data_IF_219293565064
#
_entry.id   IF_219293565064
#
_cell.length_a   1.000
_cell.length_b   1.000
_cell.length_c   1.000
_cell.angle_alpha   90.00
_cell.angle_beta   90.00
_cell.angle_gamma   90.00
#
_symmetry.space_group_name_H-M   'P 1'
#
loop_
_entity.id
_entity.type
_entity.pdbx_description
1 polymer ?
#
# COMPACT_ATOMS: atom_id res chain seq x y z
N UNK A 1 16.19 -29.15 -1.28
CA UNK A 1 15.16 -28.54 -2.40
C UNK A 1 14.47 -27.43 -1.55
N UNK A 2 15.35 -26.49 -1.38
CA UNK A 2 14.98 -25.41 -0.96
C UNK A 2 13.07 -24.75 -1.74
N UNK A 3 12.08 -24.63 -1.45
CA UNK A 3 11.22 -23.93 -2.31
C UNK A 3 10.90 -21.96 -2.14
N UNK A 4 11.23 -21.95 -3.32
CA UNK A 4 11.13 -20.52 -3.88
C UNK A 4 10.06 -19.73 -2.40
N UNK A 5 9.69 -20.67 -1.72
CA UNK A 5 8.51 -20.29 -1.08
C UNK A 5 9.33 -19.74 0.76
N UNK A 6 10.39 -19.89 0.96
CA UNK A 6 11.32 -20.15 2.24
C UNK A 6 11.20 -18.89 3.23
N UNK A 7 11.17 -18.71 4.22
CA UNK A 7 10.42 -17.09 4.98
C UNK A 7 11.69 -16.50 4.21
N UNK A 8 12.99 -17.25 4.86
CA UNK A 8 14.08 -16.22 3.78
C UNK A 8 14.39 -15.75 2.63
N UNK A 9 13.54 -16.54 1.38
CA UNK A 9 13.40 -15.69 0.31
C UNK A 9 12.74 -14.33 0.33
N UNK A 10 11.72 -14.80 0.84
CA UNK A 10 10.06 -13.84 1.33
C UNK A 10 11.53 -11.76 1.95
N UNK A 11 12.20 -12.39 3.17
CA UNK A 11 12.74 -11.28 3.84
C UNK A 11 14.28 -10.70 2.59
N UNK A 12 14.52 -12.00 2.18
CA UNK A 12 15.34 -11.46 0.88
C UNK A 12 14.79 -10.47 -0.30
N UNK A 13 13.59 -10.83 -0.88
CA UNK A 13 12.83 -10.14 -1.69
C UNK A 13 12.33 -9.14 -0.93
N UNK A 14 11.84 -8.81 -0.12
CA UNK A 14 11.22 -7.37 0.55
C UNK A 14 12.51 -6.35 0.96
N UNK A 15 13.80 -6.96 1.31
CA UNK A 15 14.66 -6.15 1.49
C UNK A 15 15.51 -5.53 0.06
N UNK A 16 15.23 -6.28 -1.19
CA UNK A 16 15.39 -5.88 -2.35
C UNK A 16 14.59 -5.26 -3.05
N UNK A 17 13.68 -5.29 -2.66
CA UNK A 17 12.01 -4.42 -3.34
C UNK A 17 12.65 -3.02 -2.31
N UNK A 18 12.83 -2.93 -1.10
CA UNK A 18 13.41 -1.67 -0.40
C UNK A 18 14.16 -0.80 -1.02
N UNK A 19 15.54 -1.76 -1.19
CA UNK A 19 16.35 -1.01 -2.34
C UNK A 19 16.33 -0.64 -3.65
N UNK A 20 15.37 -1.07 -4.53
CA UNK A 20 14.39 -0.66 -5.55
C UNK A 20 13.97 0.52 -5.39
N UNK A 21 12.94 0.64 -3.94
CA UNK A 21 12.72 1.64 -3.72
C UNK A 21 13.60 2.78 -3.71
N UNK A 22 14.57 2.89 -3.14
CA UNK A 22 15.64 4.07 -2.72
C UNK A 22 16.82 4.26 -3.99
N UNK A 23 16.56 3.51 -4.93
CA UNK A 23 17.06 3.56 -6.25
C UNK A 23 15.88 4.10 -7.47
N UNK A 24 14.31 4.66 -6.84
CA UNK A 24 13.66 4.72 -7.54
C UNK A 24 12.82 4.05 -8.82
N UNK A 25 13.11 3.07 -8.64
CA UNK A 25 12.88 2.00 -9.46
C UNK A 25 11.18 1.29 -9.07
N UNK A 26 10.30 1.96 -9.05
CA UNK A 26 9.23 1.40 -8.65
C UNK A 26 8.03 0.44 -9.00
N UNK A 27 8.54 -0.27 -10.43
CA UNK A 27 8.10 -0.91 -11.33
C UNK A 27 8.74 -2.13 -10.81
N UNK A 28 10.17 -2.34 -10.75
CA UNK A 28 10.39 -3.95 -9.74
C UNK A 28 10.37 -3.56 -8.39
N UNK A 29 10.21 -2.72 -7.83
CA UNK A 29 9.75 -2.99 -6.42
C UNK A 29 8.76 -2.96 -6.38
N UNK A 30 7.54 -2.74 -7.27
CA UNK A 30 5.73 -3.21 -6.97
C UNK A 30 5.61 -4.87 -7.60
N UNK A 31 6.87 -5.37 -8.40
CA UNK A 31 7.01 -6.78 -8.89
C UNK A 31 7.24 -7.44 -7.56
N UNK A 32 8.39 -7.00 -6.59
CA UNK A 32 8.45 -7.91 -5.47
C UNK A 32 7.65 -7.87 -4.38
N UNK A 33 7.67 -6.48 -4.02
CA UNK A 33 5.97 -6.16 -3.02
C UNK A 33 4.73 -7.07 -3.61
N UNK A 34 4.54 -7.20 -4.70
CA UNK A 34 3.49 -8.41 -4.89
C UNK A 34 3.35 -9.68 -4.39
N UNK A 35 4.71 -10.35 -4.85
CA UNK A 35 4.78 -11.69 -4.96
C UNK A 35 5.25 -11.81 -3.03
N UNK A 36 6.00 -11.06 -2.49
CA UNK A 36 6.23 -11.20 -0.83
C UNK A 36 4.95 -11.30 -0.38
N UNK A 37 3.86 -10.29 -1.00
CA UNK A 37 2.52 -9.96 -0.67
C UNK A 37 1.67 -11.36 -0.61
N UNK A 38 1.67 -11.63 -1.67
CA UNK A 38 0.40 -13.23 -2.53
C UNK A 38 0.85 -14.25 -1.44
N UNK A 39 2.83 -14.70 -1.23
CA UNK A 39 3.15 -15.46 -0.78
C UNK A 39 2.91 -15.21 0.78
N UNK A 40 2.87 -14.53 1.25
CA UNK A 40 2.44 -14.11 2.88
C UNK A 40 1.37 -14.47 3.06
N UNK A 41 0.44 -13.69 2.48
CA UNK A 41 -0.84 -14.38 1.77
C UNK A 41 -1.50 -15.60 2.17
N UNK A 42 -0.63 -16.24 1.27
CA UNK A 42 -1.28 -17.47 1.43
C UNK A 42 -0.51 -18.87 2.61
N UNK A 43 0.58 -18.36 2.91
CA UNK A 43 1.21 -19.12 4.12
C UNK A 43 0.72 -18.50 5.38
N UNK A 44 0.60 -17.42 5.45
CA UNK A 44 0.03 -16.51 6.93
C UNK A 44 -1.37 -15.87 6.99
N UNK A 45 -1.95 -15.72 5.57
CA UNK A 45 -3.38 -15.11 5.86
C UNK A 45 -3.35 -14.01 5.61
N UNK A 46 -4.03 -13.02 4.62
CA UNK A 46 -4.57 -11.72 4.86
C UNK A 46 -4.10 -11.40 6.02
N UNK A 47 -4.74 -11.55 7.16
CA UNK A 47 -4.87 -11.01 8.17
C UNK A 47 -3.54 -10.56 9.00
N UNK A 48 -2.59 -11.27 8.56
CA UNK A 48 -1.45 -11.12 9.07
C UNK A 48 -0.65 -10.41 9.40
N UNK A 49 -0.16 -9.70 10.50
CA UNK A 49 0.66 -8.38 10.53
C UNK A 49 1.92 -8.07 9.66
N UNK A 50 2.23 -9.17 8.89
CA UNK A 50 3.82 -9.14 7.93
C UNK A 50 3.39 -8.74 6.73
N UNK A 51 1.50 -9.61 6.31
CA UNK A 51 1.25 -9.47 5.26
C UNK A 51 0.59 -8.20 5.05
N UNK A 52 -0.02 -7.48 6.19
CA UNK A 52 -0.45 -5.91 6.34
C UNK A 52 0.80 -5.20 5.95
N UNK A 53 2.10 -5.29 6.71
CA UNK A 53 2.82 -4.58 6.11
C UNK A 53 3.62 -4.77 4.71
N UNK A 54 3.37 -5.53 4.20
CA UNK A 54 3.64 -5.88 3.04
C UNK A 54 2.78 -4.90 1.83
N UNK A 55 1.52 -5.14 2.20
CA UNK A 55 0.01 -4.48 1.88
C UNK A 55 0.78 -3.14 1.79
N UNK A 56 0.74 -2.54 3.23
CA UNK A 56 1.17 -0.73 2.96
C UNK A 56 2.39 -0.91 2.21
N UNK A 57 3.81 -1.31 2.32
CA UNK A 57 4.95 -0.77 1.67
C UNK A 57 4.39 -0.75 0.11
N UNK A 58 3.28 -2.14 -0.92
CA UNK A 58 2.95 -1.72 -1.70
C UNK A 58 2.03 -0.76 -2.15
N UNK A 59 1.12 -0.35 -0.91
CA UNK A 59 0.60 1.28 -1.00
C UNK A 59 1.47 2.65 -1.19
N UNK A 60 2.56 2.32 -0.59
CA UNK A 60 3.85 3.56 -0.76
C UNK A 60 4.25 3.34 -1.87
N UNK A 61 4.75 2.36 -2.63
CA UNK A 61 5.05 2.16 -3.96
C UNK A 61 4.34 2.84 -4.81
N UNK A 62 2.75 2.98 -4.90
CA UNK A 62 2.17 3.21 -5.77
C UNK A 62 1.74 4.97 -5.50
N UNK A 63 1.73 5.36 -4.41
CA UNK A 63 1.71 6.17 -3.86
C UNK A 63 3.00 7.23 -4.82
N UNK A 64 4.23 6.66 -4.82
CA UNK A 64 5.33 7.10 -5.42
C UNK A 64 4.95 6.86 -6.81
N UNK A 65 4.35 6.32 -7.61
CA UNK A 65 4.26 6.48 -8.74
C UNK A 65 3.17 7.02 -9.32
N UNK A 66 2.36 7.63 -8.26
CA UNK A 66 0.82 8.55 -8.61
C UNK A 66 -0.21 7.89 -8.97
N UNK A 67 0.21 6.41 -8.57
CA UNK A 67 -1.02 5.93 -8.36
C UNK A 67 -1.85 5.86 -6.92
N UNK A 68 -2.69 7.48 -6.63
CA UNK A 68 -3.37 7.56 -5.52
C UNK A 68 -4.23 6.91 -4.74
N UNK A 69 -5.52 6.71 -6.23
CA UNK A 69 -6.37 5.76 -6.00
C UNK A 69 -6.40 4.49 -5.19
N UNK A 70 -5.21 3.86 -6.24
CA UNK A 70 -4.79 2.01 -5.84
C UNK A 70 -3.92 2.22 -4.71
N UNK A 71 -3.15 3.50 -3.93
CA UNK A 71 -1.99 3.37 -2.50
C UNK A 71 -3.62 3.70 -1.33
N UNK A 72 -4.32 4.37 -1.58
CA UNK A 72 -5.13 4.54 -1.09
C UNK A 72 -6.32 3.75 -0.44
N UNK A 73 -6.68 2.62 -2.03
CA UNK A 73 -7.89 1.49 -1.53
C UNK A 73 -6.94 0.46 -0.79
N UNK A 74 -5.84 0.48 -1.15
CA UNK A 74 -4.76 -0.67 -0.48
C UNK A 74 -4.46 -0.54 0.84
N UNK A 75 -4.06 0.77 1.67
CA UNK A 75 -4.02 1.14 2.68
C UNK A 75 -5.27 1.26 4.05
N UNK A 76 -6.44 1.51 3.25
CA UNK A 76 -7.68 1.51 3.54
C UNK A 76 -7.70 0.40 4.10
N UNK A 77 -7.88 -0.89 3.25
CA UNK A 77 -8.07 -2.37 3.81
C UNK A 77 -7.02 -2.48 4.71
N UNK A 78 -5.90 -2.16 4.88
CA UNK A 78 -4.92 -2.38 5.84
C UNK A 78 -5.55 -2.27 7.13
N UNK A 79 -6.04 -0.11 7.02
CA UNK A 79 -6.33 -0.27 8.34
C UNK A 79 -7.34 -0.69 8.79
N UNK A 80 -8.17 -1.20 8.04
CA UNK A 80 -9.50 -1.59 8.57
C UNK A 80 -9.37 -3.23 9.48
N UNK A 81 -8.24 -3.66 8.92
CA UNK A 81 -8.19 -5.40 9.18
C UNK A 81 -7.34 -4.96 10.83
N UNK A 82 -6.14 -4.11 10.47
CA UNK A 82 -5.80 -4.05 11.71
C UNK A 82 -6.37 -3.10 12.65
N UNK A 83 -7.56 -2.66 13.02
CA UNK A 83 -8.21 -2.17 13.49
C UNK A 83 -9.36 -3.12 14.02
N UNK A 84 -9.84 -4.48 12.98
CA UNK A 84 -10.46 -5.16 13.65
C UNK A 84 -9.90 -6.37 14.62
N UNK A 85 -8.51 -6.45 14.09
CA UNK A 85 -7.90 -7.30 14.92
C UNK A 85 -7.05 -6.90 16.28
N UNK A 86 -6.52 -5.86 15.83
CA UNK A 86 -5.49 -4.80 16.81
C UNK A 86 -6.33 -4.15 17.83
N UNK A 87 -7.49 -3.64 17.21
CA UNK A 87 -8.82 -2.26 17.81
C UNK A 87 -7.82 -0.97 17.10
N UNK A 88 -8.57 0.02 16.98
CA UNK A 88 -8.38 1.48 17.22
C UNK A 88 -7.07 1.98 17.60
N UNK A 89 -6.77 1.44 18.50
CA UNK A 89 -5.94 2.15 19.92
C UNK A 89 -4.41 1.81 19.14
N UNK A 90 -4.11 0.62 18.08
CA UNK A 90 -2.87 -0.14 18.27
C UNK A 90 -1.79 1.25 17.66
N UNK A 91 -0.62 0.94 17.95
CA UNK A 91 0.06 1.83 16.82
C UNK A 91 0.01 1.71 15.62
N UNK A 92 -0.13 0.30 15.27
CA UNK A 92 0.04 0.22 13.84
C UNK A 92 -1.02 0.41 13.07
N UNK A 93 -2.44 0.56 13.80
CA UNK A 93 -3.85 1.54 13.15
C UNK A 93 -3.67 2.63 13.36
N UNK A 94 -2.56 3.14 14.33
CA UNK A 94 -2.88 4.95 14.39
C UNK A 94 -1.46 5.24 13.04
N UNK A 95 -0.64 4.10 13.22
CA UNK A 95 0.17 4.72 11.71
C UNK A 95 -0.50 4.56 10.78
N UNK A 96 -1.41 3.47 10.08
CA UNK A 96 -1.91 3.58 8.57
C UNK A 96 -2.90 4.37 8.54
N UNK A 97 -3.74 5.31 10.09
CA UNK A 97 -4.22 5.90 10.17
C UNK A 97 -4.03 7.44 9.93
N UNK A 98 -2.70 7.73 9.88
CA UNK A 98 -1.54 9.04 10.08
C UNK A 98 -1.34 9.01 8.49
N UNK A 99 -1.02 8.37 7.83
CA UNK A 99 -0.32 7.65 6.59
C UNK A 99 -1.74 8.40 5.69
N UNK A 100 -2.90 7.51 5.43
CA UNK A 100 -3.89 7.65 4.65
C UNK A 100 -4.56 9.19 5.14
N UNK A 101 -4.39 9.86 6.58
CA UNK A 101 -4.53 11.21 6.63
C UNK A 101 -3.90 12.39 6.04
N UNK A 102 -2.45 11.67 5.78
CA UNK A 102 -1.50 12.59 5.31
C UNK A 102 -1.13 12.49 3.64
N UNK A 103 -1.61 11.36 3.31
CA UNK A 103 -2.20 11.31 1.70
C UNK A 103 -3.13 11.73 1.08
N UNK A 104 -4.48 12.05 2.13
CA UNK A 104 -5.50 12.51 1.77
C UNK A 104 -5.46 13.83 1.81
N UNK A 105 -4.46 14.28 2.62
CA UNK A 105 -4.17 16.20 2.43
C UNK A 105 -3.51 16.59 1.54
N UNK A 106 -1.98 15.83 1.35
CA UNK A 106 -1.68 15.99 0.02
C UNK A 106 -2.39 15.73 -1.60
N UNK A 107 -3.44 14.81 -1.47
CA UNK A 107 -4.25 14.52 -2.51
C UNK A 107 -4.72 15.66 -3.06
N UNK A 108 -5.03 16.90 -2.03
CA UNK A 108 -5.88 18.07 -2.12
C UNK A 108 -4.59 18.71 -2.70
N UNK A 109 -3.33 18.99 -2.44
CA UNK A 109 -1.79 19.71 -2.73
C UNK A 109 -1.66 19.78 -4.32
N UNK A 110 -1.75 18.00 -4.65
CA UNK A 110 -1.38 17.54 -6.05
C UNK A 110 -2.72 18.12 -6.92
N UNK A 111 -2.13 18.72 -7.96
CA UNK A 111 -2.84 19.46 -8.82
C UNK A 111 -3.84 18.21 -9.55
N UNK A 112 -3.50 16.92 -9.50
CA UNK A 112 -4.06 16.09 -10.50
C UNK A 112 -5.55 15.03 -9.95
N UNK A 113 -5.77 15.56 -8.31
CA UNK A 113 -6.95 15.01 -8.10
C UNK A 113 -7.75 16.01 -8.10
N UNK A 114 -7.45 17.26 -7.98
CA UNK A 114 -8.65 18.63 -7.38
C UNK A 114 -9.01 18.58 -9.04
N UNK A 115 -8.03 18.08 -10.18
CA UNK A 115 -8.55 18.63 -11.88
C UNK A 115 -9.43 17.63 -11.76
N UNK A 116 -9.34 16.08 -11.51
CA UNK A 116 -10.24 14.94 -12.01
C UNK A 116 -11.41 14.91 -11.04
N UNK A 117 -11.68 15.58 -10.04
CA UNK A 117 -12.75 15.92 -9.25
C UNK A 117 -13.55 17.05 -9.80
N UNK A 118 -12.86 18.02 -10.06
CA UNK A 118 -13.86 18.70 -11.08
C UNK A 118 -14.09 18.97 -12.28
N UNK A 119 -13.46 17.58 -13.51
CA UNK A 119 -13.85 17.40 -14.70
C UNK A 119 -15.19 16.64 -14.26
N UNK A 120 -15.60 15.53 -12.99
CA UNK A 120 -16.43 14.79 -12.98
C UNK A 120 -17.69 15.60 -12.09
N UNK A 121 -17.19 16.60 -11.42
CA UNK A 121 -18.61 17.12 -11.39
C UNK A 121 -18.54 18.44 -12.49
N UNK A 122 -17.94 18.96 -13.43
CA UNK A 122 -18.48 19.56 -14.39
C UNK A 122 -19.29 18.73 -15.42
N UNK A 123 -18.79 17.33 -15.69
CA UNK A 123 -19.54 16.08 -16.14
C UNK A 123 -21.66 15.79 -15.39
N UNK A 124 -21.33 16.00 -14.37
CA UNK A 124 -22.92 15.71 -13.79
C UNK A 124 -23.64 16.98 -13.97
N UNK A 125 -23.30 18.35 -14.18
CA UNK A 125 -23.95 19.73 -13.83
C UNK A 125 -24.25 20.06 -15.33
N UNK A 126 -24.23 19.24 -16.58
CA UNK A 126 -24.27 19.20 -17.91
C UNK A 126 -25.93 17.94 -18.50
N UNK A 127 -26.03 17.50 -17.43
CA UNK A 127 -27.22 16.48 -17.55
C UNK A 127 -28.76 17.21 -17.09
#
# INVERSE_FOLDING_TARGET
>A
MFGLDSEQTVESSEMLAEAYRFEAQWEEAEQLFVQVMETRKTKLGADHPSTLMSMANLASTFWNQGRLEEAEQLDVQVMETRKTKLGADHPHTMISKSTLSEWRGQGDSYPLRSLKRRLKRKRIIKS
#
